data_IF_506782567265
#
_entry.id   IF_506782567265
#
_cell.length_a   1.000
_cell.length_b   1.000
_cell.length_c   1.000
_cell.angle_alpha   90.00
_cell.angle_beta   90.00
_cell.angle_gamma   90.00
#
_symmetry.space_group_name_H-M   'P 1'
#
loop_
_entity.id
_entity.type
_entity.pdbx_description
1 polymer ?
#
# COMPACT_ATOMS: atom_id res chain seq x y z
N UNK A 1 -36.52 5.65 -35.48
CA UNK A 1 -35.91 4.36 -34.22
C UNK A 1 -37.35 4.68 -33.17
N UNK A 2 -38.08 3.64 -32.74
CA UNK A 2 -39.01 3.86 -31.08
C UNK A 2 -38.10 4.76 -30.53
N UNK A 3 -38.89 5.91 -30.06
CA UNK A 3 -38.47 6.86 -29.24
C UNK A 3 -38.88 6.56 -27.81
N UNK A 4 -38.96 5.16 -27.32
CA UNK A 4 -39.29 4.63 -26.52
C UNK A 4 -38.10 4.36 -25.53
N UNK A 5 -38.60 4.99 -23.91
CA UNK A 5 -37.29 4.88 -23.32
C UNK A 5 -37.40 3.35 -22.45
N UNK A 6 -38.09 2.86 -22.25
CA UNK A 6 -38.85 1.68 -21.26
C UNK A 6 -38.25 0.62 -22.32
N UNK A 7 -38.64 0.44 -23.69
CA UNK A 7 -38.02 -0.49 -24.33
C UNK A 7 -36.44 -0.13 -24.89
N UNK A 8 -35.66 0.53 -24.89
CA UNK A 8 -34.92 0.80 -25.08
C UNK A 8 -33.84 0.24 -23.49
N UNK A 9 -34.37 0.54 -22.52
CA UNK A 9 -33.61 0.40 -20.69
C UNK A 9 -33.91 -1.48 -20.56
N UNK A 10 -35.13 -1.66 -21.05
CA UNK A 10 -35.73 -3.55 -20.70
C UNK A 10 -34.63 -4.12 -21.96
N UNK A 11 -34.51 -3.64 -23.40
CA UNK A 11 -33.47 -4.39 -24.38
C UNK A 11 -31.95 -4.37 -24.16
N UNK A 12 -31.43 -3.09 -23.27
CA UNK A 12 -30.46 -2.97 -22.73
C UNK A 12 -29.95 -3.81 -21.55
N UNK A 13 -31.20 -3.99 -20.23
CA UNK A 13 -31.03 -4.82 -18.70
C UNK A 13 -30.93 -6.36 -19.25
N UNK A 14 -31.14 -6.46 -20.66
CA UNK A 14 -31.55 -8.11 -20.95
C UNK A 14 -30.24 -8.62 -21.70
N UNK A 15 -29.10 -8.13 -21.76
CA UNK A 15 -28.22 -7.81 -22.82
C UNK A 15 -27.16 -8.43 -22.14
N UNK A 16 -26.19 -9.37 -22.85
CA UNK A 16 -24.86 -10.01 -21.65
C UNK A 16 -23.98 -9.07 -22.06
N UNK A 17 -23.66 -8.44 -23.79
CA UNK A 17 -22.71 -7.32 -24.13
C UNK A 17 -23.32 -6.11 -24.28
N UNK A 18 -23.43 -4.99 -23.42
CA UNK A 18 -24.52 -4.12 -23.17
C UNK A 18 -23.70 -2.91 -24.51
N UNK A 19 -21.90 -3.05 -24.00
CA UNK A 19 -21.42 -2.37 -25.05
C UNK A 19 -21.53 -2.31 -26.29
N UNK A 20 -21.41 -3.61 -27.08
CA UNK A 20 -21.55 -4.11 -28.41
C UNK A 20 -22.76 -3.95 -29.07
N UNK A 21 -23.89 -3.79 -27.93
CA UNK A 21 -25.30 -3.62 -28.51
C UNK A 21 -25.28 -2.09 -28.49
N UNK A 22 -25.00 -1.57 -27.94
CA UNK A 22 -25.10 -0.12 -28.10
C UNK A 22 -24.20 0.80 -28.89
N UNK A 23 -22.80 0.13 -29.45
CA UNK A 23 -21.98 0.48 -30.34
C UNK A 23 -22.37 0.12 -31.69
N UNK A 24 -23.39 -0.80 -31.97
CA UNK A 24 -23.87 -1.56 -33.00
C UNK A 24 -24.07 -0.47 -33.99
N UNK A 25 -23.63 -0.67 -35.34
CA UNK A 25 -23.23 0.21 -36.23
C UNK A 25 -24.68 -0.03 -37.57
N UNK A 26 -25.71 0.72 -37.17
CA UNK A 26 -26.72 0.94 -38.17
C UNK A 26 -26.54 1.83 -39.98
N UNK A 27 -26.21 1.38 -40.92
CA UNK A 27 -25.30 2.07 -42.12
C UNK A 27 -23.92 2.38 -42.24
N UNK A 28 -23.51 2.23 -40.87
CA UNK A 28 -22.20 2.89 -40.51
C UNK A 28 -22.40 4.48 -39.78
N UNK A 29 -23.26 3.95 -38.68
CA UNK A 29 -23.63 4.99 -37.30
C UNK A 29 -24.37 4.42 -36.64
N UNK A 30 -24.03 5.29 -35.71
CA UNK A 30 -24.37 4.52 -33.71
C UNK A 30 -25.86 4.92 -33.67
N UNK A 31 -26.56 3.89 -32.55
CA UNK A 31 -27.67 4.60 -32.17
C UNK A 31 -27.69 6.04 -31.63
N UNK A 32 -27.04 6.57 -30.95
CA UNK A 32 -26.35 7.64 -30.87
C UNK A 32 -26.29 8.72 -31.32
N UNK A 33 -25.52 8.51 -32.70
CA UNK A 33 -25.81 9.31 -33.89
C UNK A 33 -26.67 9.42 -34.65
N UNK A 34 -27.85 8.39 -34.45
CA UNK A 34 -28.87 8.71 -35.95
C UNK A 34 -30.10 9.81 -34.53
N UNK A 35 -30.03 9.22 -33.18
CA UNK A 35 -30.54 10.27 -32.28
C UNK A 35 -30.26 11.81 -32.61
N UNK A 36 -29.21 11.99 -32.73
CA UNK A 36 -28.44 13.66 -32.52
C UNK A 36 -29.07 14.02 -33.71
N UNK A 37 -28.96 13.31 -35.16
CA UNK A 37 -29.57 13.50 -36.27
C UNK A 37 -31.13 14.16 -36.39
N UNK A 38 -31.79 13.10 -35.92
CA UNK A 38 -33.65 13.24 -35.85
C UNK A 38 -33.90 14.01 -34.77
N UNK A 39 -33.39 14.75 -34.61
CA UNK A 39 -33.42 15.68 -32.87
C UNK A 39 -34.29 16.97 -33.23
N UNK A 40 -35.37 16.97 -33.45
CA UNK A 40 -36.47 18.09 -33.84
C UNK A 40 -37.18 18.82 -31.95
N UNK A 41 -37.89 19.77 -32.20
CA UNK A 41 -38.55 20.30 -30.86
C UNK A 41 -39.57 19.18 -30.24
N UNK A 42 -39.77 18.92 -31.22
CA UNK A 42 -41.01 17.68 -30.58
C UNK A 42 -40.86 16.52 -29.88
N UNK A 43 -39.88 15.75 -30.51
CA UNK A 43 -39.52 14.45 -30.24
C UNK A 43 -38.20 14.84 -28.94
N UNK A 44 -37.87 16.38 -29.25
CA UNK A 44 -36.45 16.43 -28.23
C UNK A 44 -36.79 15.65 -27.24
N UNK A 45 -37.60 15.57 -25.95
CA UNK A 45 -37.70 15.31 -24.76
C UNK A 45 -37.82 13.65 -24.52
N UNK A 46 -38.42 12.87 -25.73
CA UNK A 46 -38.02 11.54 -25.87
C UNK A 46 -37.02 10.97 -26.15
N UNK A 47 -36.20 12.09 -27.50
CA UNK A 47 -34.47 12.00 -28.01
C UNK A 47 -33.44 11.81 -26.53
N UNK A 48 -34.05 12.93 -25.69
CA UNK A 48 -32.80 13.45 -24.29
C UNK A 48 -32.86 12.22 -23.43
N UNK A 49 -34.81 11.51 -22.90
CA UNK A 49 -34.42 10.29 -22.36
C UNK A 49 -34.08 8.97 -22.92
N UNK A 50 -33.97 8.51 -24.16
CA UNK A 50 -33.46 7.72 -24.54
C UNK A 50 -31.57 7.96 -25.08
N UNK A 51 -31.03 9.11 -25.17
CA UNK A 51 -29.52 9.31 -25.30
C UNK A 51 -29.17 9.06 -23.63
N UNK A 52 -30.11 9.51 -22.61
CA UNK A 52 -29.24 9.62 -21.51
C UNK A 52 -29.43 8.25 -21.19
N UNK A 53 -30.19 7.35 -21.65
CA UNK A 53 -29.81 5.86 -21.14
C UNK A 53 -29.06 5.52 -22.09
N UNK A 54 -28.62 5.95 -23.23
CA UNK A 54 -27.49 4.75 -23.85
C UNK A 54 -25.63 5.39 -23.50
N UNK A 55 -26.07 6.84 -22.95
CA UNK A 55 -24.65 7.58 -22.18
C UNK A 55 -24.51 6.45 -20.60
N UNK A 56 -25.68 6.45 -19.92
CA UNK A 56 -25.42 5.60 -18.99
C UNK A 56 -25.27 4.20 -18.78
N UNK A 57 -24.96 3.56 -20.14
CA UNK A 57 -24.47 2.30 -20.69
C UNK A 57 -23.59 2.07 -21.36
N UNK A 58 -22.78 3.72 -21.28
CA UNK A 58 -21.57 3.25 -21.85
C UNK A 58 -21.08 3.79 -23.36
N UNK A 59 -22.28 4.31 -24.19
CA UNK A 59 -21.90 5.10 -25.31
C UNK A 59 -21.00 6.08 -25.81
N UNK A 60 -20.50 6.11 -26.92
CA UNK A 60 -19.38 6.77 -27.57
C UNK A 60 -19.75 8.04 -27.86
N UNK A 61 -19.66 9.03 -27.26
CA UNK A 61 -20.00 9.94 -27.66
C UNK A 61 -19.28 10.91 -28.87
N UNK A 62 -17.67 10.42 -28.75
CA UNK A 62 -16.92 11.02 -30.22
C UNK A 62 -17.49 9.88 -31.53
N UNK A 63 -18.24 9.42 -31.65
CA UNK A 63 -18.40 8.73 -32.96
C UNK A 63 -18.50 9.91 -34.33
N UNK A 64 -18.11 9.42 -35.28
CA UNK A 64 -18.00 10.25 -36.62
C UNK A 64 -18.85 9.24 -38.04
N UNK A 65 -19.45 10.22 -38.66
CA UNK A 65 -20.11 9.30 -40.16
C UNK A 65 -19.36 9.97 -40.76
N UNK A 66 -18.62 8.96 -41.85
CA UNK A 66 -18.17 9.45 -43.14
C UNK A 66 -18.66 8.90 -44.07
N UNK A 67 -18.90 9.38 -45.28
CA UNK A 67 -20.30 9.05 -46.15
C UNK A 67 -19.19 9.19 -47.52
N UNK A 68 -19.36 8.44 -48.48
CA UNK A 68 -19.24 8.39 -50.16
C UNK A 68 -18.45 10.11 -50.31
N UNK A 69 -19.16 10.80 -49.97
CA UNK A 69 -19.12 12.10 -50.51
C UNK A 69 -18.83 13.24 -49.90
N UNK A 70 -18.78 13.03 -48.61
CA UNK A 70 -18.16 13.75 -47.72
C UNK A 70 -17.43 13.88 -46.48
N UNK A 71 -17.01 14.72 -45.86
CA UNK A 71 -15.68 14.93 -44.69
C UNK A 71 -16.28 13.82 -43.62
N UNK A 72 -16.00 13.37 -42.74
CA UNK A 72 -16.23 13.05 -41.44
C UNK A 72 -16.97 14.10 -40.61
N UNK A 73 -18.34 13.50 -40.19
CA UNK A 73 -18.86 14.49 -39.04
C UNK A 73 -18.71 13.87 -37.93
N UNK A 74 -18.47 14.41 -37.16
CA UNK A 74 -18.67 14.15 -35.23
C UNK A 74 -20.16 14.08 -34.80
N UNK A 75 -20.39 13.33 -34.33
CA UNK A 75 -21.97 13.09 -33.61
C UNK A 75 -22.05 14.27 -32.62
N UNK A 76 -21.61 14.78 -32.35
CA UNK A 76 -21.27 16.59 -31.57
C UNK A 76 -21.61 17.76 -32.73
N UNK A 77 -21.13 17.17 -33.64
CA UNK A 77 -21.27 18.61 -34.60
C UNK A 77 -22.60 18.60 -35.03
N UNK A 78 -23.07 17.04 -35.57
CA UNK A 78 -24.53 17.26 -35.70
C UNK A 78 -25.24 17.85 -34.54
N UNK A 79 -25.17 17.60 -33.37
CA UNK A 79 -25.99 17.96 -32.24
C UNK A 79 -25.94 20.06 -32.39
N UNK A 80 -24.82 20.40 -32.52
CA UNK A 80 -24.58 21.31 -32.66
C UNK A 80 -24.67 22.70 -33.65
N UNK A 81 -25.61 21.22 -35.03
CA UNK A 81 -26.45 22.49 -36.21
C UNK A 81 -27.75 23.17 -35.58
N UNK A 82 -28.11 23.29 -34.57
CA UNK A 82 -29.13 23.81 -34.43
C UNK A 82 -29.15 24.30 -32.35
N UNK A 83 -29.76 25.67 -32.22
CA UNK A 83 -29.91 26.33 -30.62
C UNK A 83 -30.98 25.98 -29.55
N UNK A 84 -31.33 25.32 -29.52
CA UNK A 84 -32.59 25.04 -29.01
C UNK A 84 -31.96 24.69 -27.50
N UNK A 85 -32.76 25.28 -26.55
CA UNK A 85 -32.31 24.89 -25.29
C UNK A 85 -32.00 23.35 -25.02
N UNK A 86 -32.73 22.49 -25.33
CA UNK A 86 -32.72 20.65 -25.23
C UNK A 86 -31.29 20.45 -26.22
N UNK A 87 -31.22 20.90 -26.93
CA UNK A 87 -29.89 20.30 -27.51
C UNK A 87 -28.68 21.05 -26.69
N UNK A 88 -28.93 22.24 -25.94
CA UNK A 88 -27.50 22.47 -24.60
C UNK A 88 -27.84 21.26 -23.76
N UNK A 89 -28.90 21.25 -23.14
CA UNK A 89 -29.10 20.11 -22.36
C UNK A 89 -28.56 18.88 -22.36
N UNK A 90 -28.60 18.37 -23.55
CA UNK A 90 -27.93 17.18 -24.17
C UNK A 90 -26.43 17.42 -24.35
N UNK A 91 -25.60 18.60 -24.39
CA UNK A 91 -24.31 18.56 -25.01
C UNK A 91 -24.07 18.76 -23.25
N UNK A 92 -24.60 19.35 -22.48
CA UNK A 92 -24.03 19.59 -21.31
C UNK A 92 -24.15 18.10 -20.78
N UNK A 93 -25.01 17.06 -20.62
CA UNK A 93 -25.19 15.93 -20.62
C UNK A 93 -23.88 14.71 -21.05
N UNK A 94 -23.55 15.48 -21.95
CA UNK A 94 -22.78 14.63 -23.00
C UNK A 94 -21.40 15.06 -22.45
N UNK A 95 -20.86 16.30 -22.22
CA UNK A 95 -19.53 16.88 -21.70
C UNK A 95 -19.59 16.32 -19.91
N UNK A 96 -21.14 16.24 -19.28
CA UNK A 96 -20.72 15.96 -18.06
C UNK A 96 -20.12 14.13 -17.68
N UNK A 97 -20.42 13.44 -18.83
CA UNK A 97 -19.70 12.04 -18.78
C UNK A 97 -18.07 12.14 -18.62
N UNK A 98 -17.67 13.66 -19.18
CA UNK A 98 -16.17 13.48 -19.11
C UNK A 98 -15.07 13.00 -20.37
N UNK A 99 -16.33 12.02 -21.43
CA UNK A 99 -15.55 11.35 -22.54
C UNK A 99 -15.76 11.89 -23.63
N UNK A 100 -15.92 13.24 -23.88
CA UNK A 100 -16.29 14.22 -25.30
C UNK A 100 -14.89 14.05 -25.36
N UNK A 101 -14.34 14.14 -26.68
CA UNK A 101 -13.08 14.55 -27.39
C UNK A 101 -13.16 15.92 -27.87
N UNK A 102 -13.01 17.04 -27.01
CA UNK A 102 -13.01 18.54 -27.75
C UNK A 102 -11.65 18.50 -28.33
N UNK A 103 -11.48 19.10 -29.67
CA UNK A 103 -10.96 19.94 -30.08
C UNK A 103 -10.66 21.77 -30.00
N UNK A 104 -9.71 22.45 -30.91
CA UNK A 104 -10.28 23.54 -30.81
C UNK A 104 -11.47 24.05 -31.21
N UNK A 105 -11.53 23.60 -32.58
CA UNK A 105 -12.63 23.93 -33.60
C UNK A 105 -14.09 23.65 -33.68
N UNK A 106 -13.75 22.66 -32.63
CA UNK A 106 -15.13 21.83 -31.73
C UNK A 106 -15.45 22.96 -30.73
N UNK A 107 -14.84 23.25 -29.48
CA UNK A 107 -14.40 24.53 -28.66
C UNK A 107 -15.05 26.39 -29.48
N UNK A 108 -14.35 26.40 -30.24
CA UNK A 108 -14.67 27.69 -30.84
C UNK A 108 -16.56 27.45 -31.30
N UNK A 109 -16.83 26.24 -32.13
CA UNK A 109 -18.07 25.98 -32.42
C UNK A 109 -19.04 25.88 -31.08
N UNK A 110 -18.62 25.26 -30.41
CA UNK A 110 -19.21 25.27 -29.06
C UNK A 110 -19.38 26.95 -28.44
N UNK A 111 -18.57 27.51 -28.03
CA UNK A 111 -18.53 28.43 -27.49
C UNK A 111 -19.42 29.51 -28.45
N UNK A 112 -19.31 29.56 -30.08
CA UNK A 112 -19.67 30.50 -30.91
C UNK A 112 -21.44 29.89 -30.60
N UNK A 113 -22.08 28.72 -30.48
CA UNK A 113 -23.73 28.22 -30.70
C UNK A 113 -23.98 28.62 -28.97
N UNK A 114 -23.31 27.81 -27.98
CA UNK A 114 -23.79 28.01 -26.35
C UNK A 114 -22.90 28.78 -25.62
N UNK A 115 -22.69 29.92 -25.45
CA UNK A 115 -21.67 30.65 -24.73
C UNK A 115 -21.81 30.68 -23.27
N UNK A 116 -22.94 30.13 -23.04
CA UNK A 116 -22.74 29.98 -21.40
C UNK A 116 -22.33 28.23 -20.87
N UNK A 117 -21.91 27.39 -21.85
CA UNK A 117 -21.11 26.38 -21.26
C UNK A 117 -20.04 27.01 -21.20
N UNK A 118 -19.63 26.29 -19.75
CA UNK A 118 -17.78 26.31 -19.31
C UNK A 118 -17.03 24.65 -19.91
N UNK A 119 -15.89 25.13 -20.81
CA UNK A 119 -15.52 23.98 -21.77
C UNK A 119 -14.02 23.72 -20.65
N UNK A 120 -13.91 22.40 -20.75
CA UNK A 120 -12.07 22.01 -19.69
C UNK A 120 -11.29 22.69 -20.20
N UNK A 121 -10.17 22.99 -19.75
CA UNK A 121 -9.02 23.78 -20.25
C UNK A 121 -8.47 22.82 -21.39
N UNK A 122 -7.59 23.45 -22.29
CA UNK A 122 -7.16 22.36 -23.03
C UNK A 122 -6.19 21.23 -22.80
N UNK A 123 -5.31 21.22 -21.55
CA UNK A 123 -4.82 21.11 -20.91
C UNK A 123 -5.41 19.35 -20.19
N UNK A 124 -6.57 19.68 -20.15
CA UNK A 124 -7.60 18.65 -19.38
C UNK A 124 -8.29 17.65 -20.95
N UNK A 125 -7.82 18.81 -21.89
CA UNK A 125 -8.06 17.90 -23.15
C UNK A 125 -7.57 16.80 -23.78
N UNK A 126 -6.50 16.80 -23.30
CA UNK A 126 -5.38 16.32 -24.12
C UNK A 126 -5.37 15.09 -23.44
N UNK A 127 -5.16 15.25 -21.78
CA UNK A 127 -5.39 13.48 -20.72
C UNK A 127 -6.49 13.08 -20.91
N UNK A 128 -7.69 14.06 -21.45
CA UNK A 128 -8.75 13.27 -21.25
C UNK A 128 -8.86 12.22 -22.63
N UNK A 129 -8.64 12.63 -23.53
CA UNK A 129 -8.07 12.38 -24.84
C UNK A 129 -7.34 11.18 -24.78
N UNK A 130 -6.11 10.85 -23.63
CA UNK A 130 -5.19 9.67 -23.74
C UNK A 130 -5.74 8.92 -22.46
N UNK A 131 -6.43 9.19 -21.67
CA UNK A 131 -7.07 8.34 -20.50
C UNK A 131 -8.25 7.68 -21.52
N UNK A 132 -9.34 7.67 -22.14
CA UNK A 132 -9.87 7.33 -23.34
C UNK A 132 -9.02 6.26 -23.92
N UNK A 133 -8.26 6.39 -24.65
CA UNK A 133 -7.41 5.43 -25.35
C UNK A 133 -6.64 4.42 -24.61
N UNK A 134 -6.74 4.71 -23.20
CA UNK A 134 -6.28 3.55 -22.52
C UNK A 134 -7.53 2.34 -22.03
N UNK A 135 -8.67 3.56 -21.49
CA UNK A 135 -9.85 2.75 -21.55
C UNK A 135 -10.57 1.75 -23.02
N UNK A 136 -10.15 2.28 -23.97
CA UNK A 136 -10.18 1.54 -24.86
C UNK A 136 -9.41 0.36 -25.65
N UNK A 137 -8.27 0.00 -24.66
CA UNK A 137 -7.50 -1.01 -24.22
C UNK A 137 -6.96 -0.84 -25.88
N UNK A 138 -6.40 0.49 -26.47
CA UNK A 138 -5.73 0.39 -27.52
C UNK A 138 -4.27 0.81 -27.76
N UNK A 139 -3.56 0.22 -27.01
CA UNK A 139 -1.92 0.62 -26.54
C UNK A 139 -1.44 0.86 -27.41
N UNK A 140 -1.36 0.37 -28.78
CA UNK A 140 -0.55 0.80 -29.83
C UNK A 140 -1.04 2.57 -30.47
N UNK A 141 -2.22 2.19 -30.75
CA UNK A 141 -2.64 4.00 -30.98
C UNK A 141 -2.45 5.00 -30.11
N UNK A 142 -2.70 4.46 -28.92
CA UNK A 142 -2.04 5.37 -27.36
C UNK A 142 -0.77 5.79 -27.65
N UNK A 143 0.17 4.74 -27.64
CA UNK A 143 1.96 5.22 -27.87
C UNK A 143 1.51 6.30 -28.83
N UNK A 144 1.41 5.88 -30.44
CA UNK A 144 1.39 6.65 -31.54
C UNK A 144 0.67 8.38 -30.74
N UNK A 145 -0.41 8.21 -30.33
CA UNK A 145 -0.93 9.81 -30.45
C UNK A 145 -0.56 10.76 -29.08
N UNK A 146 0.56 9.70 -28.33
CA UNK A 146 1.21 10.05 -27.11
C UNK A 146 2.54 10.45 -27.75
N UNK A 147 3.36 9.79 -28.56
CA UNK A 147 4.29 10.84 -29.45
C UNK A 147 3.80 11.84 -30.18
N UNK A 148 3.15 11.74 -30.63
CA UNK A 148 2.46 12.91 -32.12
C UNK A 148 2.46 14.37 -30.79
N UNK A 149 1.46 13.84 -29.62
CA UNK A 149 1.51 14.72 -28.76
C UNK A 149 2.61 15.72 -27.81
N UNK A 150 3.01 14.86 -27.73
CA UNK A 150 4.74 14.87 -26.85
C UNK A 150 5.32 15.75 -27.75
N UNK A 151 5.79 15.80 -28.98
CA UNK A 151 6.00 16.71 -30.25
C UNK A 151 5.53 17.79 -30.26
N UNK A 152 4.61 17.85 -30.43
CA UNK A 152 3.47 19.76 -30.04
C UNK A 152 4.10 20.16 -28.72
N UNK A 153 3.80 19.73 -27.72
CA UNK A 153 4.02 20.50 -26.63
C UNK A 153 4.22 19.35 -25.49
N UNK A 154 5.46 19.43 -24.85
CA UNK A 154 6.32 18.13 -23.90
C UNK A 154 4.97 18.80 -22.18
N UNK A 155 4.77 16.92 -22.21
CA UNK A 155 3.94 16.58 -21.09
C UNK A 155 4.42 16.96 -19.65
N UNK A 156 4.00 17.95 -18.84
CA UNK A 156 4.45 17.72 -17.39
C UNK A 156 4.36 16.46 -16.18
N UNK A 157 5.33 16.76 -15.83
CA UNK A 157 5.33 15.44 -14.41
C UNK A 157 4.30 14.81 -13.72
N UNK A 158 3.35 15.78 -13.83
CA UNK A 158 1.99 15.91 -12.89
C UNK A 158 0.80 15.35 -14.03
N UNK A 159 1.26 15.35 -15.72
CA UNK A 159 0.05 14.58 -16.41
C UNK A 159 0.70 13.46 -16.61
N UNK A 160 2.08 13.42 -16.81
CA UNK A 160 2.45 11.78 -16.89
C UNK A 160 2.36 11.15 -16.00
N UNK A 161 2.39 11.41 -14.60
CA UNK A 161 1.92 10.54 -13.10
C UNK A 161 0.59 10.28 -13.16
N UNK A 162 -0.36 11.03 -14.07
CA UNK A 162 -1.78 10.90 -14.37
C UNK A 162 -2.34 9.38 -14.72
N UNK A 163 -1.57 9.41 -16.31
CA UNK A 163 -1.20 8.62 -17.19
C UNK A 163 -0.88 7.14 -16.67
N UNK A 164 0.39 7.19 -15.93
CA UNK A 164 0.85 6.27 -15.34
C UNK A 164 0.03 5.55 -14.62
N UNK A 165 -0.88 6.36 -13.70
CA UNK A 165 -2.03 5.85 -12.71
C UNK A 165 -3.05 5.30 -13.43
N UNK A 166 -3.50 5.36 -14.14
CA UNK A 166 -4.39 4.98 -14.99
C UNK A 166 -3.75 3.59 -16.08
N UNK A 167 -3.08 4.05 -16.82
CA UNK A 167 -2.75 2.86 -17.10
C UNK A 167 -2.16 1.58 -16.48
N UNK A 168 -2.07 1.42 -15.25
CA UNK A 168 -1.39 0.83 -13.92
C UNK A 168 -2.66 0.40 -13.64
N UNK A 169 -4.05 1.25 -13.45
CA UNK A 169 -4.76 0.88 -13.12
C UNK A 169 -5.93 -0.62 -14.04
N UNK A 170 -5.64 0.03 -15.29
CA UNK A 170 -6.08 -0.73 -16.49
C UNK A 170 -4.99 -1.94 -16.86
N UNK A 171 -3.78 -1.81 -16.33
CA UNK A 171 -2.88 -3.20 -16.68
C UNK A 171 -2.22 -3.15 -17.44
N UNK A 172 -1.95 -1.94 -18.37
CA UNK A 172 -1.16 -1.65 -19.74
C UNK A 172 0.16 -1.94 -19.71
N UNK A 173 0.89 -2.66 -19.04
CA UNK A 173 2.29 -2.32 -19.11
C UNK A 173 3.53 -2.15 -20.09
N UNK A 174 2.63 -2.24 -21.85
CA UNK A 174 3.31 -1.79 -22.57
C UNK A 174 3.56 -0.29 -22.57
N UNK A 175 2.15 0.37 -22.05
CA UNK A 175 2.15 1.86 -22.07
C UNK A 175 2.91 2.13 -20.85
N UNK A 176 3.30 1.80 -19.84
CA UNK A 176 4.23 1.85 -18.72
C UNK A 176 5.19 2.08 -19.07
N UNK A 177 5.48 0.99 -19.99
CA UNK A 177 6.78 0.87 -20.08
C UNK A 177 7.29 2.19 -21.29
N UNK A 178 6.15 2.55 -22.07
CA UNK A 178 7.02 3.99 -23.17
C UNK A 178 6.69 4.96 -22.04
N UNK A 179 5.97 5.02 -21.37
CA UNK A 179 5.79 6.42 -20.73
C UNK A 179 7.04 6.38 -19.62
N UNK A 180 8.13 5.07 -19.03
CA UNK A 180 9.42 5.13 -18.42
C UNK A 180 10.26 5.12 -19.73
N UNK A 181 10.51 5.70 -20.48
CA UNK A 181 11.12 4.98 -21.38
C UNK A 181 12.77 6.02 -21.33
N UNK A 182 14.15 5.49 -21.48
CA UNK A 182 14.85 5.19 -20.76
C UNK A 182 15.88 6.98 -21.40
N UNK A 183 15.01 7.98 -22.03
CA UNK A 183 15.64 9.31 -22.01
C UNK A 183 15.38 9.78 -20.88
N UNK A 184 14.31 9.63 -20.18
CA UNK A 184 14.07 9.93 -18.91
C UNK A 184 15.21 10.43 -17.84
N UNK A 185 15.98 11.13 -18.12
CA UNK A 185 16.86 11.16 -16.79
C UNK A 185 16.94 12.11 -15.63
N UNK A 186 17.10 11.55 -14.22
CA UNK A 186 16.94 12.58 -13.37
C UNK A 186 16.13 12.51 -12.31
N UNK A 187 16.13 13.44 -11.38
CA UNK A 187 14.83 14.03 -10.03
C UNK A 187 13.02 13.44 -10.85
N UNK A 188 13.04 14.14 -12.18
CA UNK A 188 11.86 13.63 -12.48
C UNK A 188 11.19 11.94 -12.62
N UNK A 189 12.63 11.34 -13.06
CA UNK A 189 12.34 9.51 -12.73
C UNK A 189 12.37 8.97 -12.04
N UNK A 190 12.74 9.30 -10.86
CA UNK A 190 12.83 9.04 -9.71
C UNK A 190 11.50 9.46 -9.16
N UNK A 191 10.78 10.22 -9.33
CA UNK A 191 9.15 10.43 -8.64
C UNK A 191 8.25 9.70 -9.67
N UNK A 192 8.03 9.98 -11.16
CA UNK A 192 7.72 8.76 -11.49
C UNK A 192 8.11 7.31 -11.17
N UNK A 193 8.98 7.08 -11.02
CA UNK A 193 9.49 5.71 -10.62
C UNK A 193 8.56 5.50 -8.81
N UNK A 194 9.01 6.64 -7.97
CA UNK A 194 8.04 6.51 -6.92
C UNK A 194 6.74 6.39 -6.93
N UNK A 195 6.04 7.35 -7.87
CA UNK A 195 4.68 6.68 -8.00
C UNK A 195 3.94 6.08 -8.50
N UNK A 196 4.63 5.14 -9.90
CA UNK A 196 4.57 3.72 -10.39
C UNK A 196 4.39 2.62 -9.29
N UNK A 197 5.96 2.75 -8.48
CA UNK A 197 5.60 1.75 -7.17
C UNK A 197 4.20 1.86 -6.20
N UNK A 198 4.25 3.32 -5.89
CA UNK A 198 2.75 3.10 -5.10
C UNK A 198 1.58 3.10 -5.67
N UNK A 199 1.17 3.10 -6.90
CA UNK A 199 0.14 2.73 -7.83
C UNK A 199 -0.09 1.47 -8.19
N UNK A 200 1.08 0.58 -8.05
CA UNK A 200 1.03 -1.17 -8.31
C UNK A 200 0.87 -1.50 -7.14
N UNK A 201 0.88 -1.03 -5.56
CA UNK A 201 0.67 -1.40 -4.99
C UNK A 201 -1.15 -0.67 -4.11
N UNK A 202 -1.28 0.35 -4.99
CA UNK A 202 -2.76 0.86 -3.93
C UNK A 202 -3.89 -0.16 -5.41
N UNK A 203 -2.92 -0.74 -6.87
CA UNK A 203 -4.65 -1.17 -7.14
C UNK A 203 -3.92 -2.62 -7.27
N UNK A 204 -2.81 -3.48 -6.40
CA UNK A 204 -2.52 -4.58 -6.63
C UNK A 204 -2.23 -5.46 -7.81
N UNK A 205 -1.29 -4.72 -8.49
CA UNK A 205 -1.25 -5.07 -9.58
C UNK A 205 0.63 -5.59 -9.33
N UNK A 206 0.64 -6.81 -9.44
CA UNK A 206 1.72 -7.80 -9.24
C UNK A 206 2.57 -7.76 -10.61
N UNK A 207 2.53 -7.78 -11.71
CA UNK A 207 3.48 -8.12 -12.68
C UNK A 207 3.88 -6.54 -13.39
N UNK A 208 3.46 -5.99 -13.58
CA UNK A 208 3.85 -4.61 -13.58
C UNK A 208 4.90 -3.96 -12.13
N UNK A 209 4.69 -4.24 -10.90
CA UNK A 209 5.51 -4.10 -9.92
C UNK A 209 6.65 -4.69 -10.04
N UNK A 210 6.91 -6.34 -10.54
CA UNK A 210 7.89 -7.17 -10.54
C UNK A 210 8.71 -6.75 -11.65
N UNK A 211 8.05 -6.12 -13.03
CA UNK A 211 8.58 -5.35 -14.03
C UNK A 211 9.85 -4.50 -13.68
N UNK A 212 9.11 -3.13 -12.66
CA UNK A 212 9.75 -2.25 -12.13
C UNK A 212 10.47 -2.02 -11.02
N UNK A 213 10.48 -3.44 -10.56
CA UNK A 213 11.74 -3.92 -9.20
C UNK A 213 12.68 -4.45 -10.19
N UNK A 214 12.66 -4.69 -11.00
CA UNK A 214 13.80 -5.10 -12.04
C UNK A 214 14.33 -3.78 -12.78
N UNK A 215 13.63 -3.32 -12.86
CA UNK A 215 14.32 -1.95 -13.94
C UNK A 215 15.07 -1.45 -13.20
N UNK A 216 14.94 -1.26 -11.75
CA UNK A 216 15.47 -0.54 -11.06
C UNK A 216 16.90 -1.15 -10.52
N UNK A 217 17.91 -1.06 -11.51
CA UNK A 217 18.95 -1.77 -11.36
C UNK A 217 19.92 -0.70 -10.67
N UNK A 218 20.18 0.73 -10.84
CA UNK A 218 20.73 1.72 -10.47
C UNK A 218 21.11 2.03 -8.88
N UNK A 219 21.94 1.92 -8.16
CA UNK A 219 22.15 2.22 -7.05
C UNK A 219 21.65 3.14 -6.92
N UNK A 220 21.56 4.49 -7.64
CA UNK A 220 21.58 5.73 -7.21
C UNK A 220 19.50 5.79 -7.21
N UNK A 221 18.80 4.71 -7.78
CA UNK A 221 17.19 4.83 -7.79
C UNK A 221 16.68 3.41 -6.41
N UNK A 222 17.70 2.84 -6.00
CA UNK A 222 17.71 2.13 -5.04
C UNK A 222 16.96 2.48 -3.75
N UNK A 223 16.89 4.17 -3.61
CA UNK A 223 16.25 4.65 -2.08
C UNK A 223 14.79 5.08 -2.52
N UNK A 224 14.64 5.14 -4.01
CA UNK A 224 12.98 5.32 -4.51
C UNK A 224 12.04 3.93 -4.04
N UNK A 225 12.81 2.99 -3.99
CA UNK A 225 11.90 1.74 -3.49
C UNK A 225 11.74 2.33 -2.01
N UNK A 226 12.02 2.52 -0.85
CA UNK A 226 11.93 2.76 0.07
C UNK A 226 11.32 4.29 0.86
N UNK A 227 11.56 5.21 -0.20
CA UNK A 227 10.79 6.76 0.16
C UNK A 227 9.46 6.41 0.39
N UNK A 228 8.49 5.48 0.25
CA UNK A 228 6.79 5.53 0.18
C UNK A 228 7.37 3.88 0.74
N UNK A 229 6.18 4.39 2.11
CA UNK A 229 5.96 2.93 2.95
C UNK A 229 5.31 1.60 2.35
N UNK A 230 5.57 1.19 1.14
CA UNK A 230 4.67 0.26 0.21
C UNK A 230 4.35 -0.98 0.84
N UNK A 231 5.26 -1.50 1.90
CA UNK A 231 4.72 -2.56 2.20
C UNK A 231 3.32 -2.28 3.20
N UNK A 232 3.08 -1.14 3.70
CA UNK A 232 2.48 -0.70 4.45
C UNK A 232 1.01 -0.46 3.76
N UNK A 233 1.08 0.34 2.37
CA UNK A 233 -0.19 0.45 1.65
C UNK A 233 -0.50 -0.77 1.30
N UNK A 234 -0.11 -1.81 0.37
CA UNK A 234 -0.11 -2.96 0.56
C UNK A 234 -1.18 -3.91 1.06
N UNK A 235 -0.64 -3.99 3.00
CA UNK A 235 -1.08 -4.06 3.73
C UNK A 235 -2.72 -4.00 3.97
N UNK A 236 -2.80 -2.51 4.36
CA UNK A 236 -4.02 -1.61 4.27
C UNK A 236 -4.54 -2.08 3.08
N UNK A 237 -4.48 -2.96 2.25
CA UNK A 237 -5.47 -3.07 1.32
C UNK A 237 -6.65 -4.35 0.89
N UNK A 238 -5.43 -5.36 2.11
CA UNK A 238 -5.99 -6.77 1.88
C UNK A 238 -6.67 -7.23 2.82
N UNK A 239 -7.88 -7.59 2.40
CA UNK A 239 -9.25 -8.03 3.10
C UNK A 239 -8.90 -9.22 3.64
N UNK A 240 -9.68 -9.43 4.91
CA UNK A 240 -9.36 -10.54 5.57
C UNK A 240 -10.47 -11.61 5.16
N UNK A 241 -11.40 -11.67 4.28
CA UNK A 241 -12.47 -12.55 4.15
C UNK A 241 -12.59 -12.98 2.32
N UNK A 242 -11.59 -12.46 1.55
CA UNK A 242 -11.16 -12.67 0.43
C UNK A 242 -10.19 -13.70 0.72
N UNK A 243 -10.01 -14.15 -0.71
CA UNK A 243 -8.80 -15.24 -0.89
C UNK A 243 -7.22 -15.16 -0.64
N UNK A 244 -6.98 -14.60 0.22
CA UNK A 244 -5.89 -13.57 0.92
C UNK A 244 -4.70 -13.83 0.24
N UNK A 245 -4.17 -15.05 0.00
CA UNK A 245 -3.48 -15.45 -0.46
C UNK A 245 -3.15 -15.25 -1.83
N UNK A 246 -4.03 -15.40 -2.82
CA UNK A 246 -4.23 -15.11 -4.18
C UNK A 246 -4.74 -13.49 -4.12
N UNK A 247 -4.75 -12.79 -3.41
CA UNK A 247 -5.12 -11.28 -3.73
C UNK A 247 -3.59 -10.70 -4.43
N UNK A 248 -4.16 -9.83 -5.76
CA UNK A 248 -3.07 -8.90 -5.88
C UNK A 248 -2.47 -8.45 -5.17
N UNK A 249 -2.79 -7.70 -4.17
CA UNK A 249 -2.03 -6.88 -3.09
C UNK A 249 -1.30 -7.67 -1.91
N UNK A 250 -1.49 -9.03 -1.65
CA UNK A 250 -0.79 -9.84 -1.39
C UNK A 250 0.54 -10.15 -2.03
N UNK A 251 0.68 -10.56 -3.11
CA UNK A 251 1.56 -10.83 -4.06
C UNK A 251 2.54 -9.75 -4.09
N UNK A 252 1.77 -8.49 -4.48
CA UNK A 252 2.83 -7.59 -4.67
C UNK A 252 4.02 -6.94 -3.28
N UNK A 253 3.15 -7.73 -2.19
CA UNK A 253 3.78 -8.15 -0.81
C UNK A 253 4.74 -8.69 -0.88
N UNK A 254 4.39 -9.95 -1.33
CA UNK A 254 5.85 -11.15 -1.77
C UNK A 254 6.52 -10.95 -2.79
N UNK A 255 6.31 -9.87 -4.05
CA UNK A 255 7.94 -9.70 -4.72
C UNK A 255 8.31 -8.26 -3.79
N UNK A 256 7.77 -7.24 -2.84
CA UNK A 256 8.45 -6.42 -2.65
C UNK A 256 9.19 -7.02 -1.08
N UNK A 257 8.79 -8.54 -0.81
CA UNK A 257 9.62 -9.23 0.63
C UNK A 257 11.05 -10.02 -0.13
N UNK A 258 10.54 -10.58 -1.48
CA UNK A 258 11.55 -11.05 -1.82
C UNK A 258 12.82 -9.94 -2.52
N UNK A 259 12.62 -8.95 -2.24
CA UNK A 259 13.17 -7.80 -3.00
C UNK A 259 13.87 -7.44 -1.99
N UNK A 260 15.51 -8.01 -1.61
CA UNK A 260 16.46 -7.60 -0.43
C UNK A 260 17.21 -6.50 -0.42
N UNK A 261 16.58 -4.82 -1.14
CA UNK A 261 16.11 -3.98 -1.08
C UNK A 261 15.57 -3.29 -0.09
N UNK A 262 14.28 -3.90 -0.09
CA UNK A 262 12.88 -3.46 0.84
C UNK A 262 13.86 -3.00 2.20
N UNK A 263 13.11 -2.03 2.92
CA UNK A 263 13.02 -1.86 4.36
C UNK A 263 11.68 -2.33 4.96
N UNK A 264 11.63 -3.55 5.43
CA UNK A 264 10.08 -4.47 6.15
C UNK A 264 9.65 -2.97 7.45
N UNK A 265 10.86 -2.49 7.92
CA UNK A 265 10.75 -2.08 9.19
C UNK A 265 10.15 -0.07 8.26
N UNK A 266 10.27 -0.25 7.40
CA UNK A 266 9.58 1.29 7.43
C UNK A 266 8.66 1.69 7.73
N UNK A 267 8.20 3.16 8.44
CA UNK A 267 7.08 3.46 8.79
C UNK A 267 6.33 4.73 8.15
N UNK A 268 5.01 4.42 8.07
CA UNK A 268 3.91 5.50 7.49
C UNK A 268 4.18 6.94 7.97
N UNK A 269 3.32 8.06 7.37
CA UNK A 269 3.34 9.45 7.99
C UNK A 269 2.74 9.11 9.38
N UNK A 270 2.22 8.02 10.05
CA UNK A 270 1.96 7.95 11.38
C UNK A 270 2.87 7.24 12.41
N UNK A 271 3.88 6.27 11.83
CA UNK A 271 4.70 5.75 12.89
C UNK A 271 4.37 4.49 12.75
N UNK A 272 3.58 4.37 11.70
CA UNK A 272 3.21 2.57 11.60
C UNK A 272 4.19 1.72 10.51
N UNK A 273 4.44 0.62 11.00
CA UNK A 273 4.53 -0.43 9.54
C UNK A 273 4.18 -1.08 9.46
N UNK A 274 4.33 -1.71 8.55
CA UNK A 274 3.34 -3.06 7.98
C UNK A 274 2.56 -4.15 8.71
N UNK A 275 3.87 -4.22 9.50
CA UNK A 275 3.43 -5.34 10.34
C UNK A 275 1.77 -4.60 11.52
N UNK A 276 2.22 -3.44 12.07
CA UNK A 276 1.09 -2.72 12.71
C UNK A 276 -0.14 -3.11 11.90
N UNK A 277 -0.13 -2.41 10.82
CA UNK A 277 -1.54 -2.70 10.23
C UNK A 277 -2.05 -4.49 9.98
N UNK A 278 -0.77 -5.14 9.58
CA UNK A 278 -1.50 -6.70 9.37
C UNK A 278 -2.06 -7.31 11.28
N UNK A 279 -1.75 -6.69 12.19
CA UNK A 279 -1.87 -6.99 13.45
C UNK A 279 -3.38 -6.55 13.54
N UNK A 280 -3.33 -5.24 13.48
CA UNK A 280 -4.44 -4.59 13.88
C UNK A 280 -5.65 -4.99 12.58
N UNK A 281 -5.71 -5.81 11.40
CA UNK A 281 -6.41 -6.50 10.78
C UNK A 281 -6.75 -7.78 10.53
N UNK A 282 -5.71 -8.28 11.53
CA UNK A 282 -5.72 -9.65 12.22
C UNK A 282 -5.23 -11.24 11.23
N UNK A 283 -4.83 -9.90 9.86
CA UNK A 283 -3.98 -11.42 8.73
C UNK A 283 -2.30 -11.60 9.10
N UNK A 284 -2.92 -12.96 9.66
CA UNK A 284 -1.73 -14.04 9.99
C UNK A 284 -0.96 -14.72 9.38
N UNK A 285 -1.26 -14.85 7.80
CA UNK A 285 -0.43 -14.93 6.93
C UNK A 285 0.56 -13.92 6.50
N UNK A 286 0.13 -12.65 6.52
CA UNK A 286 0.49 -11.43 6.40
C UNK A 286 1.47 -11.40 7.12
N UNK A 287 1.22 -11.35 8.65
CA UNK A 287 1.88 -11.47 10.00
C UNK A 287 3.24 -12.78 9.57
N UNK A 288 2.94 -13.48 9.45
CA UNK A 288 4.09 -14.76 9.24
C UNK A 288 5.19 -13.89 8.38
N UNK A 289 4.34 -13.87 7.12
CA UNK A 289 5.46 -13.33 5.71
C UNK A 289 6.41 -12.55 6.41
N UNK A 290 5.80 -11.02 7.14
CA UNK A 290 6.88 -9.87 7.54
C UNK A 290 7.38 -10.41 8.70
N UNK A 291 7.33 -11.24 9.82
CA UNK A 291 8.06 -12.06 10.64
C UNK A 291 9.18 -12.94 10.10
N UNK A 292 8.94 -13.64 9.02
CA UNK A 292 10.07 -14.00 8.68
C UNK A 292 11.03 -13.37 7.73
N UNK A 293 10.64 -12.24 7.03
CA UNK A 293 11.39 -11.29 6.13
C UNK A 293 12.19 -10.01 7.23
N UNK A 294 12.03 -10.52 9.07
CA UNK A 294 12.57 -9.59 9.68
C UNK A 294 11.54 -8.44 10.23
N UNK A 295 10.65 -8.33 10.28
CA UNK A 295 9.85 -6.99 10.60
C UNK A 295 9.85 -7.18 12.32
N UNK A 296 9.87 -6.00 12.40
CA UNK A 296 10.74 -5.62 14.18
C UNK A 296 9.50 -5.98 15.28
N UNK A 297 9.01 -6.48 15.67
CA UNK A 297 8.33 -6.84 16.88
C UNK A 297 7.95 -5.57 18.15
N UNK A 298 9.29 -4.75 18.22
CA UNK A 298 8.87 -4.36 19.73
C UNK A 298 8.42 -2.76 18.55
N UNK A 299 7.77 -2.41 17.83
CA UNK A 299 6.97 -1.25 17.73
C UNK A 299 6.21 -0.94 18.70
N UNK A 300 5.55 0.52 18.93
CA UNK A 300 4.59 0.95 19.42
C UNK A 300 3.42 2.07 18.74
N UNK A 301 2.25 1.23 19.11
CA UNK A 301 0.81 2.43 18.51
C UNK A 301 1.09 3.76 18.82
N UNK A 302 0.26 4.44 18.25
CA UNK A 302 0.01 5.72 18.69
C UNK A 302 -0.56 5.84 20.20
N UNK A 303 -1.00 5.55 20.95
CA UNK A 303 -1.10 5.17 21.86
C UNK A 303 -0.38 4.96 23.27
N UNK A 304 1.11 4.60 22.65
CA UNK A 304 2.05 3.62 23.19
C UNK A 304 1.99 2.46 23.69
N UNK A 305 0.92 1.57 22.89
CA UNK A 305 1.02 0.75 23.33
C UNK A 305 2.07 -0.64 22.38
N UNK A 306 2.53 -1.22 23.21
CA UNK A 306 3.30 -2.36 22.39
C UNK A 306 2.84 -3.04 21.00
N UNK A 307 3.23 -3.43 20.12
CA UNK A 307 2.71 -4.10 18.77
C UNK A 307 2.87 -5.70 19.72
N UNK A 308 3.53 -6.35 19.99
CA UNK A 308 4.61 -7.39 19.97
C UNK A 308 3.21 -8.16 21.28
N UNK A 309 2.28 -7.14 22.57
CA UNK A 309 0.95 -7.40 23.02
C UNK A 309 0.08 -7.45 22.33
N UNK A 310 -0.11 -7.18 21.11
CA UNK A 310 -1.23 -7.30 20.12
C UNK A 310 -1.09 -8.77 19.20
N UNK A 311 -0.01 -9.19 19.19
CA UNK A 311 0.48 -10.33 18.22
C UNK A 311 -0.50 -11.47 19.03
N UNK A 312 -0.80 -11.98 18.23
CA UNK A 312 -1.58 -13.69 18.30
C UNK A 312 -0.55 -14.76 19.23
N UNK A 313 -0.54 -15.09 20.32
CA UNK A 313 0.86 -15.55 21.12
C UNK A 313 1.33 -16.96 20.62
N UNK A 314 0.28 -17.46 19.44
CA UNK A 314 0.41 -19.02 19.23
C UNK A 314 1.47 -18.40 17.80
N UNK A 315 0.70 -17.89 16.87
CA UNK A 315 1.54 -17.21 15.83
C UNK A 315 3.23 -16.81 16.05
N UNK A 316 3.29 -15.87 16.89
CA UNK A 316 4.64 -15.95 17.51
C UNK A 316 5.52 -16.76 17.85
N UNK A 317 4.88 -17.83 18.85
CA UNK A 317 5.50 -18.59 19.26
C UNK A 317 5.77 -19.55 18.04
N UNK A 318 5.20 -19.84 16.98
CA UNK A 318 5.39 -20.99 15.64
C UNK A 318 6.68 -20.14 15.01
N UNK A 319 6.63 -18.93 15.01
CA UNK A 319 7.27 -18.01 14.29
C UNK A 319 9.32 -17.94 15.07
N UNK A 320 8.89 -18.20 16.68
CA UNK A 320 10.30 -18.02 16.98
C UNK A 320 10.62 -19.46 17.03
N UNK A 321 9.92 -20.69 16.89
CA UNK A 321 10.66 -22.10 16.44
C UNK A 321 11.37 -22.02 15.13
N UNK A 322 10.58 -20.94 14.32
CA UNK A 322 11.18 -21.04 12.50
C UNK A 322 12.26 -19.91 13.05
N UNK A 323 13.02 -19.16 14.65
CA UNK A 323 13.99 -18.35 14.49
C UNK A 323 15.00 -19.31 14.91
N UNK A 324 14.63 -21.00 15.13
CA UNK A 324 15.69 -21.78 15.74
C UNK A 324 15.97 -22.85 14.65
N UNK A 325 17.38 -22.53 14.22
CA UNK A 325 17.93 -23.57 13.33
C UNK A 325 19.24 -24.48 13.65
N UNK A 326 18.98 -25.86 13.36
CA UNK A 326 20.08 -26.52 14.05
C UNK A 326 20.77 -26.63 12.39
N UNK A 327 22.26 -26.82 12.83
CA UNK A 327 23.25 -27.08 11.75
C UNK A 327 23.19 -28.82 10.75
N UNK A 328 23.22 -29.05 9.75
CA UNK A 328 23.18 -30.48 9.43
C UNK A 328 24.05 -31.42 9.95
N UNK A 329 24.88 -31.18 10.77
CA UNK A 329 25.44 -32.35 11.71
C UNK A 329 24.44 -33.00 12.94
N UNK A 330 25.13 -34.36 13.07
CA UNK A 330 24.59 -35.04 14.19
C UNK A 330 24.35 -34.28 15.04
N UNK A 331 23.16 -34.61 16.42
CA UNK A 331 24.06 -34.14 17.64
C UNK A 331 24.60 -34.60 18.58
N UNK A 332 25.36 -35.22 18.04
CA UNK A 332 26.68 -36.27 18.33
C UNK A 332 27.88 -35.94 17.92
N UNK A 333 27.63 -34.67 16.71
CA UNK A 333 28.92 -34.27 16.27
C UNK A 333 29.48 -32.84 17.63
N UNK A 334 30.72 -32.96 17.73
CA UNK A 334 30.94 -31.34 18.19
C UNK A 334 31.10 -30.13 17.58
N UNK A 335 30.87 -30.27 16.32
CA UNK A 335 30.85 -29.46 15.23
C UNK A 335 29.32 -29.23 15.14
N UNK A 336 28.31 -29.70 16.07
CA UNK A 336 26.57 -29.38 16.09
C UNK A 336 26.28 -28.23 16.75
N UNK A 337 25.75 -26.76 15.98
CA UNK A 337 25.23 -25.58 16.59
C UNK A 337 24.26 -25.53 16.11
N UNK A 338 23.62 -24.85 17.20
CA UNK A 338 22.22 -24.57 17.25
C UNK A 338 22.37 -22.59 16.83
N UNK A 339 21.85 -22.05 15.58
CA UNK A 339 21.97 -21.21 15.88
C UNK A 339 20.70 -20.03 16.23
N UNK A 340 20.48 -19.53 16.68
CA UNK A 340 18.85 -18.57 16.91
C UNK A 340 19.29 -17.17 16.16
N UNK A 341 17.96 -17.16 15.65
CA UNK A 341 17.84 -15.37 14.89
C UNK A 341 17.63 -14.54 15.71
N UNK A 342 18.13 -13.09 15.65
CA UNK A 342 17.39 -12.58 16.85
C UNK A 342 16.75 -10.88 15.83
N UNK A 343 16.84 -11.12 14.32
CA UNK A 343 16.72 -10.06 13.43
C UNK A 343 14.97 -9.55 13.74
N UNK A 344 14.03 -9.84 14.39
CA UNK A 344 12.83 -9.18 14.84
C UNK A 344 12.93 -8.39 16.20
N UNK A 345 13.97 -8.28 16.49
CA UNK A 345 14.16 -8.13 18.47
C UNK A 345 15.06 -6.55 18.21
N UNK A 346 15.97 -6.33 16.97
CA UNK A 346 17.13 -5.83 16.48
C UNK A 346 16.05 -4.31 16.22
N UNK A 347 15.94 -3.39 17.12
CA UNK A 347 15.41 -1.84 17.29
C UNK A 347 16.05 -1.30 15.45
N UNK A 348 14.96 -1.08 14.32
CA UNK A 348 15.43 -0.05 13.27
C UNK A 348 16.54 1.16 13.95
N UNK A 349 16.34 1.78 15.01
CA UNK A 349 16.08 3.12 15.77
C UNK A 349 17.30 3.18 16.13
N UNK A 350 17.80 1.65 16.41
CA UNK A 350 18.81 1.43 17.87
C UNK A 350 18.07 1.91 19.38
N UNK A 351 17.08 1.61 18.91
CA UNK A 351 16.96 1.76 20.61
C UNK A 351 17.17 0.49 21.68
N UNK A 352 16.43 0.55 22.73
CA UNK A 352 16.64 -0.59 23.88
C UNK A 352 15.96 -1.83 23.18
N UNK A 353 17.07 -2.64 23.05
CA UNK A 353 16.63 -4.58 22.44
C UNK A 353 15.57 -4.95 23.18
N UNK A 354 15.97 -4.77 24.54
CA UNK A 354 14.83 -5.42 25.90
C UNK A 354 13.16 -4.31 26.02
N UNK A 355 13.26 -3.54 25.16
CA UNK A 355 11.94 -3.12 25.49
C UNK A 355 10.92 -3.84 24.82
N UNK A 356 10.83 -4.36 23.54
CA UNK A 356 9.84 -5.77 23.48
C UNK A 356 9.43 -6.92 24.62
N UNK A 357 10.63 -7.06 25.33
CA UNK A 357 10.95 -8.40 26.15
C UNK A 357 10.11 -7.64 27.37
N UNK A 358 10.07 -7.05 27.84
CA UNK A 358 9.94 -6.17 29.30
C UNK A 358 8.04 -5.75 28.77
N UNK A 359 7.85 -5.32 27.70
CA UNK A 359 6.86 -5.45 27.55
C UNK A 359 5.55 -6.53 27.19
N UNK A 360 6.47 -7.98 26.78
CA UNK A 360 5.69 -9.34 26.62
C UNK A 360 5.71 -9.49 28.10
N UNK A 361 6.63 -9.14 29.19
CA UNK A 361 6.97 -9.49 30.79
C UNK A 361 5.30 -9.32 31.06
N UNK A 362 5.03 -7.78 31.10
CA UNK A 362 3.85 -6.93 31.53
C UNK A 362 2.49 -7.66 31.35
N UNK A 363 2.41 -8.08 29.83
CA UNK A 363 1.14 -8.83 29.41
C UNK A 363 1.14 -10.55 30.36
N UNK A 364 -0.05 -10.79 29.67
CA UNK A 364 -0.30 -11.96 30.71
C UNK A 364 -0.09 -13.63 29.91
N UNK A 365 -0.11 -13.01 28.31
CA UNK A 365 0.25 -14.08 27.45
C UNK A 365 1.34 -14.27 27.15
N UNK A 366 2.23 -13.04 27.16
CA UNK A 366 3.44 -12.61 26.63
C UNK A 366 4.55 -13.72 28.04
N UNK A 367 4.24 -14.33 29.23
CA UNK A 367 4.62 -14.65 29.91
C UNK A 367 4.99 -15.69 29.45
N UNK A 368 4.39 -16.59 28.87
CA UNK A 368 4.52 -17.90 28.53
C UNK A 368 5.48 -18.23 27.81
N UNK A 369 5.57 -17.05 27.06
CA UNK A 369 6.60 -16.72 25.83
C UNK A 369 7.99 -16.69 25.95
N UNK A 370 7.88 -15.91 27.57
CA UNK A 370 9.44 -15.32 28.37
C UNK A 370 10.24 -16.59 28.17
N UNK A 371 9.69 -17.92 28.45
CA UNK A 371 10.47 -18.52 28.61
C UNK A 371 11.01 -19.88 27.12
N UNK A 372 10.70 -19.20 26.09
CA UNK A 372 11.04 -19.73 24.48
C UNK A 372 12.90 -19.13 24.66
N UNK A 373 13.38 -20.33 23.98
CA UNK A 373 14.76 -20.89 24.02
C UNK A 373 15.14 -19.36 23.09
N UNK A 374 14.52 -19.13 22.36
CA UNK A 374 15.41 -17.19 21.38
C UNK A 374 15.01 -16.19 23.05
N UNK A 375 14.29 -16.21 23.32
CA UNK A 375 13.34 -14.76 24.54
C UNK A 375 14.58 -15.14 25.18
N UNK A 376 14.74 -16.12 26.02
CA UNK A 376 15.87 -16.91 27.02
C UNK A 376 16.93 -16.14 26.97
N UNK A 377 17.37 -16.70 25.81
CA UNK A 377 18.81 -16.41 25.26
C UNK A 377 19.03 -14.63 25.16
N UNK A 378 18.30 -13.95 24.50
CA UNK A 378 18.87 -12.56 24.19
C UNK A 378 18.67 -12.26 25.97
N UNK A 379 18.23 -12.64 26.83
CA UNK A 379 18.12 -12.17 28.09
C UNK A 379 19.19 -12.47 29.05
N UNK A 380 19.56 -14.10 28.45
CA UNK A 380 20.97 -14.75 29.14
C UNK A 380 22.10 -13.74 28.27
N UNK A 381 22.24 -13.35 27.33
CA UNK A 381 23.37 -12.43 26.92
C UNK A 381 23.56 -10.90 27.48
N UNK A 382 22.02 -10.34 27.51
CA UNK A 382 22.56 -9.45 28.05
C UNK A 382 22.43 -9.63 29.93
N UNK A 383 22.34 -10.78 30.35
CA UNK A 383 22.52 -10.62 31.44
C UNK A 383 24.35 -10.83 31.80
N UNK A 384 24.47 -11.55 31.02
CA UNK A 384 26.36 -11.76 31.09
C UNK A 384 27.24 -10.61 30.85
N UNK A 385 26.53 -9.59 30.23
CA UNK A 385 27.06 -8.25 29.94
C UNK A 385 27.22 -7.45 30.94
N UNK A 386 25.84 -7.73 31.93
CA UNK A 386 25.64 -6.51 32.86
C UNK A 386 25.96 -7.01 34.34
N UNK A 387 26.11 -8.78 34.56
CA UNK A 387 26.20 -9.25 35.50
C UNK A 387 27.45 -8.68 36.34
N UNK A 388 28.19 -8.50 35.67
CA UNK A 388 29.87 -8.15 35.99
C UNK A 388 29.88 -7.05 37.09
N UNK A 389 28.68 -6.29 36.12
CA UNK A 389 28.37 -4.92 37.37
C UNK A 389 27.52 -5.07 38.48
N UNK A 390 26.61 -6.21 38.49
CA UNK A 390 25.68 -6.34 39.56
C UNK A 390 26.59 -7.45 40.75
N UNK A 391 27.23 -8.02 40.38
CA UNK A 391 27.64 -8.77 41.81
C UNK A 391 29.17 -7.70 41.93
N UNK A 392 29.84 -6.66 41.22
CA UNK A 392 30.18 -5.68 41.97
C UNK A 392 29.75 -5.19 43.02
N UNK A 393 28.28 -4.68 42.41
CA UNK A 393 27.78 -3.38 43.05
C UNK A 393 27.33 -4.59 44.79
N UNK A 394 26.76 -5.72 44.97
CA UNK A 394 26.29 -6.60 45.56
C UNK A 394 27.41 -6.73 46.64
N UNK A 395 28.50 -7.08 46.32
CA UNK A 395 30.03 -6.69 47.35
C UNK A 395 30.23 -5.43 47.50
N UNK A 396 30.01 -4.57 47.02
CA UNK A 396 30.01 -3.00 47.79
C UNK A 396 29.49 -3.26 48.80
N UNK A 397 27.73 -3.19 48.58
CA UNK A 397 26.68 -3.32 49.44
C UNK A 397 27.40 -4.37 50.74
N UNK A 398 27.51 -5.73 50.16
CA UNK A 398 28.04 -6.12 51.47
C UNK A 398 28.99 -5.59 52.45
N UNK A 399 29.65 -5.25 51.99
CA UNK A 399 30.66 -4.85 52.56
C UNK A 399 30.40 -3.62 53.99
N UNK A 400 29.31 -2.92 53.07
CA UNK A 400 28.84 -1.69 53.54
C UNK A 400 28.09 -2.13 55.05
N UNK A 401 27.80 -3.08 54.41
CA UNK A 401 26.10 -3.93 55.47
C UNK A 401 26.69 -4.35 56.85
N UNK A 402 28.18 -5.50 56.25
CA UNK A 402 29.05 -5.79 57.67
C UNK A 402 30.06 -4.97 57.77
N UNK A 403 30.37 -3.66 57.63
CA UNK A 403 30.88 -2.77 58.07
C UNK A 403 30.31 -1.66 59.02
N UNK A 404 28.94 -1.34 58.63
CA UNK A 404 27.67 -0.66 59.60
C UNK A 404 27.02 -1.66 61.02
N UNK A 405 27.02 -2.92 60.65
CA UNK A 405 26.97 -3.99 61.51
C UNK A 405 27.97 -4.05 62.61
N UNK A 406 29.22 -3.88 62.43
CA UNK A 406 30.18 -4.10 63.40
C UNK A 406 30.23 -2.50 63.79
N UNK A 407 30.24 -1.44 63.13
CA UNK A 407 30.03 -0.09 64.15
C UNK A 407 28.48 -0.04 64.95
N UNK A 408 27.53 -0.98 64.67
CA UNK A 408 26.65 -0.64 65.99
C UNK A 408 26.71 -1.26 66.80
N UNK A 409 27.83 -3.03 66.54
CA UNK A 409 28.11 -3.70 67.41
C UNK A 409 29.31 -3.37 68.49
N UNK A 410 29.97 -2.04 68.27
CA UNK A 410 31.11 -2.40 69.38
C UNK A 410 30.78 -0.96 69.78
N UNK A 411 29.53 -0.02 69.55
CA UNK A 411 29.35 0.95 70.02
C UNK A 411 28.20 0.26 71.36
N UNK A 412 27.15 -0.41 70.59
CA UNK A 412 26.49 -0.92 71.82
C UNK A 412 27.17 -1.54 72.69
N UNK A 413 28.42 -2.30 72.38
CA UNK A 413 29.17 -3.11 73.49
C UNK A 413 30.10 -2.00 74.46
N UNK A 414 29.91 -1.27 74.27
CA UNK A 414 30.41 0.66 75.43
C UNK A 414 30.02 0.35 75.93
N UNK A 415 28.53 0.42 76.14
CA UNK A 415 27.41 0.84 76.88
C UNK A 415 26.61 -0.55 77.33
N UNK A 416 27.24 -1.48 77.37
CA UNK A 416 26.72 -2.91 78.07
C UNK A 416 27.68 -3.87 77.90
N UNK A 417 28.97 -4.15 78.21
CA UNK A 417 29.63 -5.22 78.08
C UNK A 417 29.65 -6.82 78.83
N UNK A 418 28.64 -6.53 79.63
CA UNK A 418 28.16 -7.80 80.33
C UNK A 418 26.62 -8.85 79.68
N UNK A 419 26.15 -8.14 78.22
CA UNK A 419 25.03 -8.92 77.87
C UNK A 419 25.26 -9.58 76.31
N UNK A 420 26.54 -9.25 75.64
CA UNK A 420 26.77 -8.90 74.45
C UNK A 420 27.54 -10.77 74.35
N UNK A 421 28.26 -10.92 75.16
CA UNK A 421 28.44 -12.37 74.67
C UNK A 421 27.75 -13.68 74.84
N UNK A 422 26.66 -13.35 75.12
CA UNK A 422 25.30 -14.16 74.81
C UNK A 422 24.78 -14.29 73.45
N UNK A 423 24.57 -12.90 73.27
CA UNK A 423 23.96 -12.51 71.73
C UNK A 423 25.08 -13.21 70.89
N UNK A 424 26.78 -13.42 70.71
CA UNK A 424 27.57 -13.70 69.65
C UNK A 424 27.25 -15.22 69.33
N UNK A 425 27.00 -16.02 70.42
CA UNK A 425 26.93 -17.23 70.12
C UNK A 425 24.97 -17.85 69.73
N UNK A 426 24.48 -16.83 70.08
CA UNK A 426 22.86 -17.26 69.94
C UNK A 426 22.43 -16.84 67.92
N UNK A 427 23.51 -15.94 67.54
CA UNK A 427 23.39 -15.59 66.16
C UNK A 427 23.35 -16.02 65.24
N UNK A 428 24.53 -16.42 65.15
CA UNK A 428 24.91 -17.92 63.67
C UNK A 428 23.93 -19.03 63.69
N UNK A 429 23.37 -19.09 64.88
CA UNK A 429 22.28 -20.19 64.87
C UNK A 429 20.97 -20.17 64.19
N UNK A 430 20.76 -18.87 64.27
CA UNK A 430 19.49 -18.14 63.46
C UNK A 430 19.94 -18.32 62.06
N UNK A 431 21.23 -18.28 60.95
CA UNK A 431 20.91 -17.97 59.61
C UNK A 431 21.62 -18.89 59.57
N UNK A 432 22.57 -20.12 59.59
CA UNK A 432 22.43 -21.53 59.47
C UNK A 432 22.87 -22.45 59.83
N UNK A 433 21.84 -23.66 59.23
CA UNK A 433 22.10 -25.36 60.06
C UNK A 433 21.60 -25.28 61.62
N UNK A 434 19.77 -25.37 61.14
CA UNK A 434 19.25 -26.48 61.85
C UNK A 434 19.13 -27.79 60.98
N UNK A 435 20.36 -28.74 61.41
CA UNK A 435 20.40 -29.46 61.15
C UNK A 435 19.27 -30.75 60.61
N UNK A 436 18.99 -31.74 60.31
CA UNK A 436 18.01 -33.46 60.15
C UNK A 436 17.70 -32.96 59.50
#
# INVERSE_FOLDING_TARGET
>A
MSLDKDNLTALLEDCPNVSSVVEQLYKGRTALFLLFEELNPSNATKAANCIKVLLNHGADVNTSYQSKKQPSVSAIEVLLRGKGRKRQMILQLCLQTGKVALNEKLRKRIQLTFPDILLPEADEERLQKMIFLLEAKNDGKFITSYEEEESEKSFKVEEIQTLLEAAISYGREQVVQNLLDKEMTGEDRAKLLEHSLVSCCKYGIDWILEWLLEEIENEDEVEVINDHPLLALATKKIDRDSDSEQCGFFKCMELLLEDGRIDVNKTDGQGFTALHYAVKLQLDHVQRLLLTNGAYVGGEDLFGRALICKLDPYLLNQHLNECLTENEHSSNDPEYMIKLDFRNFQSPTRSDEMLPIVRLAQSSAGRELLGHPVITSIMLVKWLRISSFFYLNLIIYSMFFFSFTALIMLHYDIDNPNQTMDYFFLAPTFVGLGHS
#
